data_IF_793271011614
#
_entry.id   IF_793271011614
#
_cell.length_a   1.000
_cell.length_b   1.000
_cell.length_c   1.000
_cell.angle_alpha   90.00
_cell.angle_beta   90.00
_cell.angle_gamma   90.00
#
_symmetry.space_group_name_H-M   'P 1'
#
loop_
_entity.id
_entity.type
_entity.pdbx_description
1 polymer ?
#
# COMPACT_ATOMS: atom_id res chain seq x y z
N UNK A 1 6.29 -5.68 13.80
CA UNK A 1 6.24 -5.82 12.59
C UNK A 1 4.69 -5.36 12.29
N UNK A 2 4.40 -3.76 11.20
CA UNK A 2 3.31 -3.51 11.07
C UNK A 2 3.40 -2.88 9.77
N UNK A 3 2.23 -2.17 8.99
CA UNK A 3 2.24 -1.86 8.29
C UNK A 3 0.99 -0.81 8.44
N UNK A 4 1.02 0.74 8.13
CA UNK A 4 0.56 1.80 8.44
C UNK A 4 -0.37 2.17 7.17
N UNK A 5 -1.75 2.06 7.10
CA UNK A 5 -2.57 2.62 5.99
C UNK A 5 -3.36 3.77 5.85
N UNK A 6 -3.11 4.65 5.02
CA UNK A 6 -3.52 6.32 5.04
C UNK A 6 -3.71 6.63 3.66
N UNK A 7 -5.14 7.71 3.88
CA UNK A 7 -5.71 8.01 2.47
C UNK A 7 -5.64 9.44 2.56
N UNK A 8 -4.80 10.29 2.02
CA UNK A 8 -4.48 10.99 1.66
C UNK A 8 -5.04 11.61 0.40
N UNK A 9 -5.87 12.73 0.31
CA UNK A 9 -6.67 13.99 -0.21
C UNK A 9 -5.49 14.82 -1.13
N UNK A 10 -5.21 14.77 -2.80
CA UNK A 10 -4.56 16.12 -3.13
C UNK A 10 -2.66 15.83 -2.70
N UNK A 11 -2.40 14.31 -2.44
CA UNK A 11 -1.32 14.40 -2.04
C UNK A 11 -0.03 14.25 -3.49
N UNK A 12 0.49 15.01 -3.91
CA UNK A 12 1.14 15.55 -4.99
C UNK A 12 -0.10 15.75 -6.25
N UNK A 13 -1.24 15.99 -6.18
CA UNK A 13 -2.20 16.43 -7.23
C UNK A 13 -2.70 15.29 -7.56
N UNK A 14 -2.99 14.05 -6.91
CA UNK A 14 -3.85 12.89 -6.50
C UNK A 14 -4.32 12.18 -5.40
N UNK A 15 -5.49 11.89 -5.23
CA UNK A 15 -5.37 11.05 -4.25
C UNK A 15 -4.76 9.75 -3.80
N UNK A 16 -4.32 9.88 -2.70
CA UNK A 16 -3.11 8.69 -2.58
C UNK A 16 -2.82 7.65 -1.34
N UNK A 17 -3.59 6.55 -1.44
CA UNK A 17 -3.15 5.62 -0.49
C UNK A 17 -1.96 5.31 0.01
N UNK A 18 -1.74 5.54 0.91
CA UNK A 18 -0.19 5.54 1.76
C UNK A 18 0.18 3.99 2.58
N UNK A 19 0.64 2.81 1.83
CA UNK A 19 0.79 1.86 2.88
C UNK A 19 2.49 1.76 2.96
N UNK A 20 2.32 2.58 4.25
CA UNK A 20 3.56 2.25 4.90
C UNK A 20 4.58 1.42 5.95
N UNK A 21 5.74 0.59 5.92
CA UNK A 21 6.45 0.26 6.84
C UNK A 21 7.61 0.17 7.46
N UNK A 22 7.98 -0.72 7.90
CA UNK A 22 9.43 -0.51 8.06
C UNK A 22 9.85 -1.69 6.91
N UNK A 23 11.40 -2.31 6.45
CA UNK A 23 11.49 -2.96 5.28
C UNK A 23 11.02 -4.13 5.49
N UNK A 24 10.98 -4.50 7.02
CA UNK A 24 10.58 -6.33 7.14
C UNK A 24 9.16 -6.48 6.88
N UNK A 25 8.23 -5.54 7.41
CA UNK A 25 7.23 -5.15 6.74
C UNK A 25 6.81 -5.20 5.45
N UNK A 26 7.21 -4.93 4.70
CA UNK A 26 6.83 -4.66 3.24
C UNK A 26 7.86 -5.49 2.14
N UNK A 27 8.98 -6.17 2.96
CA UNK A 27 9.00 -7.41 2.36
C UNK A 27 8.09 -9.04 2.76
N UNK A 28 7.34 -8.62 4.25
CA UNK A 28 6.62 -9.39 4.02
C UNK A 28 5.19 -9.56 3.48
N UNK A 29 4.64 -7.68 3.33
CA UNK A 29 3.99 -7.67 2.05
C UNK A 29 4.06 -8.23 0.76
N UNK A 30 5.52 -8.62 -0.24
CA UNK A 30 6.10 -9.07 -0.94
C UNK A 30 5.66 -10.49 -0.83
N UNK A 31 5.36 -11.24 0.29
CA UNK A 31 5.51 -12.75 0.50
C UNK A 31 4.20 -13.11 0.38
N UNK A 32 3.25 -12.28 0.86
CA UNK A 32 1.68 -11.79 0.92
C UNK A 32 1.34 -12.07 -0.29
N UNK A 33 1.74 -11.37 -1.16
CA UNK A 33 1.53 -11.35 -2.69
C UNK A 33 2.50 -12.48 -3.53
N UNK A 34 3.16 -13.31 -2.95
CA UNK A 34 3.48 -14.47 -3.85
C UNK A 34 2.62 -15.71 -3.34
N UNK A 35 2.53 -15.78 -2.09
CA UNK A 35 1.34 -16.68 -1.10
C UNK A 35 0.10 -16.80 -2.15
N UNK A 36 -0.47 -15.50 -2.32
CA UNK A 36 -1.55 -14.74 -3.17
C UNK A 36 -1.46 -15.87 -4.26
N UNK A 37 -0.66 -15.49 -5.60
CA UNK A 37 0.16 -15.87 -7.02
C UNK A 37 0.11 -17.60 -6.81
N UNK A 38 0.45 -17.86 -5.69
CA UNK A 38 0.20 -19.59 -5.74
C UNK A 38 -0.98 -20.03 -5.00
N UNK A 39 -1.51 -19.53 -4.56
CA UNK A 39 -3.41 -20.34 -4.06
C UNK A 39 -4.15 -20.12 -5.30
N UNK A 40 -5.58 -20.21 -5.18
CA UNK A 40 -6.28 -20.78 -5.84
C UNK A 40 -7.42 -19.43 -5.19
N UNK A 41 -7.03 -18.78 -4.54
CA UNK A 41 -7.85 -17.71 -3.81
C UNK A 41 -7.69 -16.42 -5.09
N UNK A 42 -8.75 -15.83 -5.46
CA UNK A 42 -9.41 -14.46 -6.37
C UNK A 42 -8.69 -13.04 -5.22
N UNK A 43 -8.82 -13.26 -4.06
CA UNK A 43 -7.83 -12.22 -3.46
C UNK A 43 -7.94 -12.03 -1.87
N UNK A 44 -7.21 -11.21 -1.53
CA UNK A 44 -7.35 -11.39 -0.15
C UNK A 44 -7.29 -9.96 0.75
N UNK A 45 -7.86 -10.34 1.90
CA UNK A 45 -8.13 -8.57 2.52
C UNK A 45 -6.73 -9.08 3.61
N UNK A 46 -5.48 -7.61 3.18
CA UNK A 46 -4.25 -7.65 3.46
C UNK A 46 -3.95 -7.94 4.84
N UNK A 47 -4.92 -6.90 5.88
CA UNK A 47 -5.78 -7.22 7.90
C UNK A 47 -5.65 -8.43 7.91
N UNK A 48 -6.02 -9.66 6.86
CA UNK A 48 -6.01 -11.20 7.34
C UNK A 48 -4.75 -11.53 6.94
N UNK A 49 -3.65 -11.24 6.74
CA UNK A 49 -2.04 -11.86 6.63
C UNK A 49 -1.23 -10.67 7.31
N UNK A 50 -1.38 -9.47 7.32
CA UNK A 50 -0.34 -8.57 8.41
C UNK A 50 -1.08 -7.78 9.39
N UNK A 51 -0.52 -7.72 10.35
CA UNK A 51 -1.27 -6.63 10.95
C UNK A 51 -1.26 -4.78 10.25
N UNK A 52 -2.43 -4.85 10.13
CA UNK A 52 -2.58 -3.39 9.66
C UNK A 52 -3.35 -2.39 10.41
N UNK A 53 -2.94 -1.07 10.53
CA UNK A 53 -3.43 -0.01 11.41
C UNK A 53 -3.62 1.25 10.49
N UNK A 54 -4.74 1.90 11.17
CA UNK A 54 -5.08 3.11 10.20
C UNK A 54 -6.22 3.13 9.40
N UNK A 55 -6.42 4.06 8.43
CA UNK A 55 -7.47 4.16 7.77
C UNK A 55 -8.24 2.63 6.71
N UNK A 56 -9.17 1.99 6.59
CA UNK A 56 -10.06 1.25 5.98
C UNK A 56 -9.17 0.29 5.72
N UNK A 57 -9.61 -0.86 4.84
CA UNK A 57 -9.43 -1.94 4.37
C UNK A 57 -8.82 -2.15 2.85
N UNK A 58 -7.61 -3.07 2.42
CA UNK A 58 -7.20 -2.90 1.02
C UNK A 58 -7.10 -4.23 0.90
N UNK A 59 -7.57 -4.28 -0.50
CA UNK A 59 -7.99 -5.94 -0.68
C UNK A 59 -7.07 -5.70 -1.98
N UNK A 60 -6.18 -7.38 -2.16
CA UNK A 60 -5.30 -7.49 -3.47
C UNK A 60 -5.85 -8.69 -3.97
N UNK A 61 -6.77 -7.91 -5.36
CA UNK A 61 -7.70 -9.05 -6.27
C UNK A 61 -6.52 -9.83 -7.50
N UNK A 62 -7.02 -10.74 -8.14
CA UNK A 62 -6.48 -11.35 -9.20
C UNK A 62 -7.67 -10.86 -10.67
N UNK A 63 -8.83 -10.84 -9.97
CA UNK A 63 -9.14 -10.25 -10.92
C UNK A 63 -10.47 -9.22 -10.23
N UNK A 64 -11.81 -8.64 -11.20
CA UNK A 64 -12.42 -7.61 -10.65
C UNK A 64 -13.47 -8.35 -10.17
N UNK A 65 -13.68 -8.66 -8.75
CA UNK A 65 -14.46 -8.76 -7.89
C UNK A 65 -15.71 -8.23 -7.28
N UNK A 66 -16.61 -7.89 -6.87
CA UNK A 66 -17.11 -7.00 -6.33
C UNK A 66 -17.01 -7.18 -4.69
N UNK A 67 -16.30 -5.99 -4.46
CA UNK A 67 -16.12 -6.11 -3.13
C UNK A 67 -16.64 -4.70 -2.57
N UNK A 68 -17.32 -4.33 -1.35
CA UNK A 68 -17.69 -3.03 -1.37
C UNK A 68 -17.09 -2.65 0.20
N UNK A 69 -17.22 -0.66 0.07
CA UNK A 69 -16.95 0.22 0.80
C UNK A 69 -15.13 -0.45 1.24
N UNK A 70 -14.13 -0.39 0.36
CA UNK A 70 -12.96 -0.74 0.52
C UNK A 70 -12.32 -0.01 -0.97
N UNK A 71 -10.64 -0.34 -0.38
CA UNK A 71 -10.07 0.06 -1.54
C UNK A 71 -9.64 -1.48 -2.16
N UNK A 72 -9.22 -1.40 -3.58
CA UNK A 72 -8.75 -2.44 -4.60
C UNK A 72 -8.20 -2.34 -4.97
N UNK A 73 -6.69 -3.29 -4.81
CA UNK A 73 -5.38 -3.48 -5.42
C UNK A 73 -5.89 -4.47 -6.51
N UNK A 74 -6.09 -4.19 -7.77
CA UNK A 74 -6.27 -5.43 -9.03
C UNK A 74 -4.65 -5.69 -9.30
N UNK A 75 -4.49 -6.74 -8.98
CA UNK A 75 -2.95 -7.13 -9.99
C UNK A 75 -3.05 -8.43 -10.59
N UNK A 76 -3.17 -8.55 -11.88
CA UNK A 76 -3.80 -9.92 -12.15
C UNK A 76 -3.03 -10.90 -11.96
N UNK A 77 -3.20 -12.42 -12.25
CA UNK A 77 -2.63 -13.31 -11.50
C UNK A 77 -0.66 -13.36 -12.43
N UNK A 78 -1.05 -13.29 -13.56
CA UNK A 78 -0.15 -13.14 -14.39
C UNK A 78 1.47 -11.82 -13.73
N UNK A 79 0.85 -10.64 -12.99
CA UNK A 79 1.78 -10.12 -12.96
C UNK A 79 2.04 -9.68 -11.41
N UNK A 80 1.78 -10.69 -10.38
CA UNK A 80 1.84 -10.76 -8.79
C UNK A 80 3.06 -11.24 -8.79
N UNK A 81 3.60 -12.12 -9.05
CA UNK A 81 5.20 -12.19 -8.89
C UNK A 81 6.05 -11.10 -9.28
N UNK A 82 5.91 -10.34 -10.33
CA UNK A 82 7.04 -9.02 -10.82
C UNK A 82 6.25 -7.63 -9.47
N UNK A 83 5.08 -7.75 -9.29
CA UNK A 83 4.26 -6.86 -8.14
C UNK A 83 4.80 -7.14 -7.18
N UNK A 84 5.11 -8.17 -6.66
CA UNK A 84 6.27 -9.08 -5.35
C UNK A 84 7.59 -8.66 -5.42
N UNK A 85 8.06 -8.86 -6.65
CA UNK A 85 9.37 -8.34 -6.54
C UNK A 85 9.96 -7.19 -6.62
N UNK A 86 8.57 -5.90 -7.10
CA UNK A 86 8.81 -4.55 -7.28
C UNK A 86 8.58 -3.67 -5.51
N UNK A 87 7.46 -4.86 -4.53
CA UNK A 87 7.43 -4.35 -3.29
C UNK A 87 8.92 -4.92 -2.17
N UNK A 88 9.32 -6.16 -2.84
CA UNK A 88 10.51 -6.59 -2.21
C UNK A 88 11.72 -5.22 -2.42
N UNK A 89 11.88 -4.96 -3.70
CA UNK A 89 12.60 -3.47 -3.79
C UNK A 89 12.38 -2.52 -2.94
N UNK A 90 11.35 -2.27 -2.92
CA UNK A 90 11.02 -0.99 -1.86
C UNK A 90 11.71 -1.70 -0.36
N UNK A 91 11.36 -2.67 0.35
CA UNK A 91 11.94 -3.06 1.23
C UNK A 91 13.26 -3.33 1.51
N UNK A 92 14.25 -3.02 0.29
CA UNK A 92 15.56 -2.89 0.04
C UNK A 92 16.20 -2.06 0.07
N UNK A 93 14.95 -0.81 0.07
CA UNK A 93 15.52 0.95 0.31
C UNK A 93 15.85 1.39 -1.74
N UNK A 94 15.63 0.38 -2.43
CA UNK A 94 15.98 1.09 -4.12
C UNK A 94 14.70 0.20 -4.95
N UNK A 95 13.79 1.61 -5.44
CA UNK A 95 13.72 3.02 -5.45
C UNK A 95 12.90 2.81 -3.40
N UNK A 96 13.16 4.04 -3.26
CA UNK A 96 12.21 4.25 -1.51
C UNK A 96 10.60 3.96 -1.72
N UNK A 97 10.79 3.82 -2.35
CA UNK A 97 9.35 3.98 -2.70
C UNK A 97 8.37 3.39 -3.98
N UNK A 98 7.39 3.12 -4.18
CA UNK A 98 6.40 2.05 -5.65
C UNK A 98 4.82 2.84 -5.52
N UNK A 99 4.32 3.36 -6.63
CA UNK A 99 3.44 3.51 -7.64
C UNK A 99 2.54 2.57 -7.38
N UNK A 100 1.64 2.44 -7.48
CA UNK A 100 0.39 1.28 -8.05
C UNK A 100 -0.63 2.05 -8.25
N UNK A 101 -1.61 0.96 -9.29
CA UNK A 101 -3.27 1.50 -9.90
C UNK A 101 -3.96 1.24 -8.40
N UNK A 102 -4.70 1.63 -8.36
CA UNK A 102 -6.54 0.91 -7.47
C UNK A 102 -7.53 0.78 -8.83
N UNK A 103 -8.49 -0.29 -8.40
CA UNK A 103 -10.06 0.02 -9.31
C UNK A 103 -10.51 1.19 -9.16
N UNK A 104 -10.24 1.81 -7.89
CA UNK A 104 -10.69 3.29 -8.07
C UNK A 104 -9.99 4.49 -8.69
N UNK A 105 -10.72 4.54 -9.90
CA UNK A 105 -9.62 5.58 -11.07
C UNK A 105 -8.62 6.76 -9.95
N UNK A 106 -9.18 7.23 -8.96
CA UNK A 106 -8.99 8.76 -8.80
C UNK A 106 -8.03 8.40 -7.70
N UNK A 107 -7.77 7.51 -6.90
CA UNK A 107 -7.11 7.17 -5.58
C UNK A 107 -5.63 6.30 -6.42
N UNK A 108 -4.18 6.73 -6.05
CA UNK A 108 -3.18 5.76 -6.61
C UNK A 108 -2.20 5.05 -4.89
N UNK A 109 -2.38 4.06 -4.97
CA UNK A 109 -1.44 2.94 -4.28
C UNK A 109 0.34 3.77 -4.56
N UNK A 110 0.38 3.98 -2.87
CA UNK A 110 2.15 4.41 -2.51
C UNK A 110 2.57 2.98 -1.68
N UNK A 111 3.27 2.56 -2.44
CA UNK A 111 4.42 1.19 -1.04
C UNK A 111 5.32 2.08 -0.95
N UNK A 112 6.15 2.00 0.64
CA UNK A 112 7.30 2.51 1.18
C UNK A 112 7.81 1.97 2.28
N UNK A 113 9.22 2.18 1.88
CA UNK A 113 9.57 1.22 3.39
C UNK A 113 10.00 2.11 3.96
N UNK A 114 9.89 2.96 5.15
CA UNK A 114 10.85 3.85 6.19
C UNK A 114 10.49 5.18 6.01
N UNK A 115 9.98 5.91 4.91
CA UNK A 115 9.75 7.02 4.38
C UNK A 115 8.73 8.20 5.12
N UNK A 116 7.91 7.19 5.66
CA UNK A 116 7.17 7.82 6.35
C UNK A 116 6.53 7.57 7.23
N UNK A 117 7.24 7.92 8.92
CA UNK A 117 6.83 7.09 10.22
C UNK A 117 5.71 7.59 10.03
N UNK A 118 5.22 6.28 11.52
CA UNK A 118 3.85 6.28 11.93
C UNK A 118 3.45 7.55 12.89
N UNK A 119 4.14 8.39 12.95
CA UNK A 119 4.30 10.13 13.81
C UNK A 119 3.42 10.62 12.93
N UNK A 120 3.42 10.78 11.57
CA UNK A 120 2.96 11.73 10.47
C UNK A 120 1.52 11.25 10.19
N UNK A 121 1.23 10.45 10.72
CA UNK A 121 0.07 9.66 10.21
C UNK A 121 -1.49 10.45 11.65
N UNK A 122 -1.01 11.14 12.78
CA UNK A 122 -1.23 11.57 13.54
C UNK A 122 -2.34 12.69 13.39
N UNK A 123 -3.35 12.64 13.14
CA UNK A 123 -4.65 12.77 13.95
C UNK A 123 -6.19 12.88 13.33
N UNK A 124 -6.43 11.47 13.74
CA UNK A 124 -7.98 11.48 13.35
C UNK A 124 -8.23 11.40 11.53
N UNK A 125 -9.65 10.84 11.59
CA UNK A 125 -9.98 10.78 10.39
C UNK A 125 -10.85 11.90 9.65
N UNK A 126 -10.62 13.35 10.10
CA UNK A 126 -10.85 14.86 8.98
C UNK A 126 -9.47 15.22 9.15
N UNK A 127 -8.42 14.61 9.20
CA UNK A 127 -7.42 15.40 9.04
C UNK A 127 -7.29 15.20 7.45
N UNK A 128 -7.46 16.44 6.66
CA UNK A 128 -6.55 16.73 5.32
C UNK A 128 -5.36 16.61 5.97
N UNK A 129 -4.30 16.20 6.03
CA UNK A 129 -2.90 16.00 6.55
C UNK A 129 -2.21 16.56 5.21
N UNK A 130 -1.85 17.83 4.84
CA UNK A 130 -0.40 18.10 3.61
C UNK A 130 0.48 17.83 4.29
N UNK A 131 1.05 16.71 4.12
CA UNK A 131 2.63 16.31 3.84
C UNK A 131 3.04 18.00 3.96
N UNK A 132 4.11 17.91 4.66
CA UNK A 132 5.18 18.83 5.07
C UNK A 132 6.03 18.37 3.95
N UNK A 133 6.34 19.12 2.97
CA UNK A 133 7.77 19.00 2.30
C UNK A 133 8.58 18.36 2.99
N UNK A 134 9.56 17.73 2.65
CA UNK A 134 10.86 16.78 3.41
C UNK A 134 11.35 17.98 3.46
N UNK A 135 11.97 18.83 4.13
CA UNK A 135 13.13 19.60 4.53
C UNK A 135 14.44 19.31 4.23
N UNK A 136 14.96 19.52 2.57
CA UNK A 136 15.96 19.24 2.43
C UNK A 136 15.90 18.80 0.86
N UNK A 137 16.43 19.59 -0.16
CA UNK A 137 17.81 19.80 -0.01
C UNK A 137 17.77 21.26 -1.06
N UNK A 138 18.61 22.80 -0.95
CA UNK A 138 19.51 23.65 -1.58
C UNK A 138 20.58 24.01 -0.57
#
# INVERSE_FOLDING_TARGET
>A
MQIDLWHFEDFKGSDTLVLSGQPEAIDALAGVLEALAGSEKLGIALESHLPVVGFGQLFVLKEPVPVTGQFRWLVPASELLAVAARVRAVAAGAPAHQYFELLEPETTLLVTAGEYPSEWFGHGPNNSFKPKPLRGSA
#
